data_IF_836875129731
#
_entry.id   IF_836875129731
#
_cell.length_a   1.000
_cell.length_b   1.000
_cell.length_c   1.000
_cell.angle_alpha   90.00
_cell.angle_beta   90.00
_cell.angle_gamma   90.00
#
_symmetry.space_group_name_H-M   'P 1'
#
loop_
_entity.id
_entity.type
_entity.pdbx_description
1 polymer ?
#
# COMPACT_ATOMS: atom_id res chain seq x y z
N UNK A 1 19.21 12.70 -4.40
CA UNK A 1 18.49 13.77 -4.06
C UNK A 1 17.27 13.30 -2.72
N UNK A 2 17.19 12.47 -3.40
CA UNK A 2 15.44 12.54 -2.01
C UNK A 2 16.14 11.84 -1.14
N UNK A 3 17.56 11.00 -1.09
CA UNK A 3 18.56 10.75 0.34
C UNK A 3 19.02 11.91 0.82
N UNK A 4 19.50 13.17 0.54
CA UNK A 4 20.13 14.35 0.75
C UNK A 4 19.28 15.21 1.39
N UNK A 5 18.14 15.44 1.01
CA UNK A 5 16.95 15.51 1.50
C UNK A 5 16.27 15.54 2.98
N UNK A 6 16.36 14.29 3.18
CA UNK A 6 16.02 13.40 4.32
C UNK A 6 17.10 13.86 5.27
N UNK A 7 18.82 14.48 5.50
CA UNK A 7 19.80 14.32 6.54
C UNK A 7 19.38 15.06 7.73
N UNK A 8 18.53 15.91 7.50
CA UNK A 8 17.87 16.62 8.95
C UNK A 8 17.37 15.53 9.51
N UNK A 9 16.25 14.46 8.92
CA UNK A 9 15.90 13.31 9.79
C UNK A 9 16.67 12.51 10.22
N UNK A 10 17.71 11.89 9.19
CA UNK A 10 18.28 11.25 9.46
C UNK A 10 19.16 11.15 10.89
N UNK A 11 19.64 12.53 11.13
CA UNK A 11 20.10 13.31 12.64
C UNK A 11 19.10 13.01 13.23
N UNK A 12 17.90 13.56 13.07
CA UNK A 12 17.17 13.29 14.32
C UNK A 12 16.67 11.83 14.38
N UNK A 13 17.04 10.85 13.92
CA UNK A 13 16.09 9.36 13.74
C UNK A 13 17.99 8.32 14.80
N UNK A 14 18.88 9.05 14.47
CA UNK A 14 20.53 8.17 14.81
C UNK A 14 21.18 8.91 15.53
N UNK A 15 21.79 8.50 16.81
CA UNK A 15 22.33 9.30 17.80
C UNK A 15 23.84 9.42 17.09
N UNK A 16 24.56 10.26 17.28
CA UNK A 16 25.67 11.14 16.89
C UNK A 16 26.84 10.47 18.08
N UNK A 17 26.55 9.63 18.87
CA UNK A 17 27.62 9.35 19.90
C UNK A 17 27.09 7.47 19.98
N UNK A 18 28.32 6.95 20.22
CA UNK A 18 27.76 5.63 20.51
C UNK A 18 29.36 4.74 19.47
N UNK A 19 28.50 3.06 18.96
CA UNK A 19 29.71 2.65 18.01
C UNK A 19 28.88 3.35 16.93
N UNK A 20 29.51 3.82 15.39
CA UNK A 20 29.35 3.34 14.33
C UNK A 20 27.77 2.86 14.04
N UNK A 21 26.91 2.89 13.46
CA UNK A 21 26.15 1.94 12.92
C UNK A 21 26.31 1.66 11.46
N UNK A 22 25.46 0.99 10.51
CA UNK A 22 25.11 1.33 9.36
C UNK A 22 24.39 2.78 8.62
N UNK A 23 25.07 3.39 7.94
CA UNK A 23 24.25 5.18 7.67
C UNK A 23 22.50 4.53 7.35
N UNK A 24 21.85 5.02 7.58
CA UNK A 24 20.23 5.04 7.35
C UNK A 24 20.37 5.29 5.73
N UNK A 25 21.04 5.82 4.92
CA UNK A 25 20.97 6.12 3.34
C UNK A 25 20.79 4.89 2.52
N UNK A 26 22.20 4.17 3.60
CA UNK A 26 22.82 2.95 2.98
C UNK A 26 22.28 1.96 3.07
N UNK A 27 21.22 1.99 4.12
CA UNK A 27 20.07 0.48 4.52
C UNK A 27 18.46 1.37 3.60
N UNK A 28 18.33 2.37 3.20
CA UNK A 28 17.45 2.49 2.21
C UNK A 28 17.64 2.19 1.19
N UNK A 29 19.21 2.28 0.53
CA UNK A 29 19.48 1.80 -0.78
C UNK A 29 19.25 0.41 -0.71
N UNK A 30 19.50 -0.30 0.57
CA UNK A 30 20.07 -1.66 0.04
C UNK A 30 18.15 -1.99 -0.03
N UNK A 31 17.25 -1.82 0.80
CA UNK A 31 16.07 -1.82 0.92
C UNK A 31 15.15 -1.92 -0.48
N UNK A 32 15.77 -0.51 -1.33
CA UNK A 32 15.63 -0.51 -3.00
C UNK A 32 15.43 -1.11 -3.68
N UNK A 33 17.62 -1.62 -3.19
CA UNK A 33 18.07 -3.14 -4.22
C UNK A 33 16.56 -4.16 -4.06
N UNK A 34 16.92 -4.49 -3.01
CA UNK A 34 15.39 -6.18 -2.81
C UNK A 34 14.59 -5.93 -3.45
N UNK A 35 13.92 -4.61 -3.35
CA UNK A 35 12.27 -4.30 -4.81
C UNK A 35 13.16 -4.07 -5.62
N UNK A 36 13.69 -3.75 -6.53
CA UNK A 36 14.42 -3.92 -8.18
C UNK A 36 15.11 -5.08 -8.35
N UNK A 37 15.45 -5.72 -8.35
CA UNK A 37 15.86 -7.30 -7.94
C UNK A 37 15.28 -8.19 -7.47
N UNK A 38 14.14 -7.94 -7.02
CA UNK A 38 13.14 -9.13 -6.39
C UNK A 38 13.93 -10.12 -5.41
N UNK A 39 15.04 -9.41 -4.48
CA UNK A 39 15.44 -10.15 -3.38
C UNK A 39 14.98 -10.39 -2.30
N UNK A 40 14.34 -11.91 -1.69
CA UNK A 40 13.85 -11.80 -0.87
C UNK A 40 13.99 -12.74 0.53
N UNK A 41 14.79 -12.16 0.76
CA UNK A 41 15.29 -11.85 1.99
C UNK A 41 16.57 -11.24 2.29
N UNK A 42 17.13 -10.84 3.64
CA UNK A 42 18.32 -9.44 3.86
C UNK A 42 19.13 -10.42 4.21
N UNK A 43 19.13 -11.70 4.30
CA UNK A 43 20.45 -12.48 4.37
C UNK A 43 20.71 -12.93 3.02
N UNK A 44 20.03 -12.88 1.67
CA UNK A 44 20.14 -13.15 0.24
C UNK A 44 21.19 -11.61 -0.31
N UNK A 45 20.22 -10.71 0.27
CA UNK A 45 21.09 -9.48 0.16
C UNK A 45 22.36 -8.99 0.41
N UNK A 46 22.34 -9.66 1.68
CA UNK A 46 24.12 -9.43 2.30
C UNK A 46 25.34 -10.44 1.70
N UNK A 47 24.50 -11.68 1.59
CA UNK A 47 25.06 -12.68 0.11
C UNK A 47 25.91 -11.71 -0.95
N UNK A 48 24.87 -11.57 -1.84
CA UNK A 48 25.06 -10.67 -2.92
C UNK A 48 25.84 -9.58 -2.60
N UNK A 49 25.91 -8.72 -2.19
CA UNK A 49 26.67 -7.55 -1.71
C UNK A 49 28.27 -7.84 -1.32
N UNK A 50 28.46 -9.41 -0.90
CA UNK A 50 29.94 -9.93 -0.80
C UNK A 50 30.19 -10.10 -2.62
N UNK A 51 29.63 -10.16 -3.36
CA UNK A 51 30.22 -10.92 -4.42
C UNK A 51 30.06 -9.81 -5.49
N UNK A 52 29.02 -9.27 -5.60
CA UNK A 52 28.43 -8.18 -6.81
C UNK A 52 28.81 -6.83 -6.50
N UNK A 53 30.07 -6.29 -7.03
CA UNK A 53 30.33 -4.81 -7.33
C UNK A 53 29.69 -4.01 -7.47
N UNK A 54 28.27 -4.20 -8.61
CA UNK A 54 27.40 -2.92 -8.83
C UNK A 54 26.22 -2.76 -7.83
N UNK A 55 25.98 -3.81 -6.81
CA UNK A 55 25.21 -3.68 -5.50
C UNK A 55 26.49 -2.44 -4.89
N UNK A 56 27.59 -2.80 -4.71
CA UNK A 56 28.15 -2.33 -3.27
C UNK A 56 28.64 -1.03 -3.97
N UNK A 57 29.06 -0.62 -5.36
CA UNK A 57 29.07 0.92 -5.76
C UNK A 57 27.59 1.63 -5.06
N UNK A 58 26.79 0.94 -5.40
CA UNK A 58 24.95 1.67 -5.15
C UNK A 58 25.11 2.04 -4.06
N UNK A 59 25.48 0.92 -3.31
CA UNK A 59 25.36 1.42 -1.67
C UNK A 59 26.67 2.12 -1.27
N UNK A 60 27.10 2.82 -2.23
CA UNK A 60 28.60 3.73 -1.10
C UNK A 60 29.99 2.66 -0.96
N UNK A 61 30.05 1.13 -0.90
CA UNK A 61 30.64 0.56 -0.41
C UNK A 61 32.08 -0.20 -1.32
N UNK A 62 33.20 0.43 0.03
CA UNK A 62 34.11 -0.27 -0.83
C UNK A 62 34.38 -1.80 -1.27
N UNK A 63 35.21 -1.55 -2.65
CA UNK A 63 35.12 -3.33 -2.63
C UNK A 63 36.11 -4.53 -1.73
N UNK A 64 36.29 -4.25 -0.25
CA UNK A 64 37.10 -4.58 0.67
C UNK A 64 36.23 -3.94 1.92
N UNK A 65 35.59 -3.47 1.94
CA UNK A 65 34.67 -3.50 3.42
C UNK A 65 33.66 -4.35 3.39
N UNK A 66 33.64 -4.75 4.82
CA UNK A 66 33.15 -5.31 5.10
C UNK A 66 31.33 -5.66 5.14
N UNK A 67 30.57 -6.53 4.88
CA UNK A 67 29.54 -6.68 4.54
C UNK A 67 28.65 -6.86 5.79
N UNK A 68 27.74 -5.92 6.20
CA UNK A 68 26.91 -5.61 7.50
C UNK A 68 25.97 -7.12 7.37
N UNK A 69 25.97 -7.31 8.60
CA UNK A 69 24.72 -8.95 9.15
C UNK A 69 23.25 -8.35 8.50
N UNK A 70 22.73 -9.80 8.48
CA UNK A 70 21.12 -9.35 8.09
C UNK A 70 20.50 -8.89 9.52
N UNK A 71 20.25 -9.20 10.63
CA UNK A 71 20.18 -8.42 11.78
C UNK A 71 20.15 -7.29 11.71
N UNK A 72 21.10 -6.31 11.15
CA UNK A 72 21.01 -5.00 11.05
C UNK A 72 19.77 -4.54 10.76
N UNK A 73 18.86 -4.70 9.88
CA UNK A 73 17.72 -4.76 8.86
C UNK A 73 16.56 -4.70 10.29
N UNK A 74 16.61 -5.56 10.83
CA UNK A 74 16.21 -5.87 12.17
C UNK A 74 15.29 -5.05 13.11
N UNK A 75 17.01 -4.64 13.49
CA UNK A 75 17.41 -3.41 14.69
C UNK A 75 16.92 -2.08 14.08
N UNK A 76 17.33 -1.73 12.72
CA UNK A 76 16.99 -1.10 12.21
C UNK A 76 15.74 -0.15 11.76
N UNK A 77 14.36 -1.16 11.91
CA UNK A 77 13.38 -1.66 10.88
C UNK A 77 12.25 -0.54 11.50
N UNK A 78 12.37 -0.98 13.08
CA UNK A 78 11.52 0.16 14.06
C UNK A 78 11.86 1.23 13.85
N UNK A 79 13.29 1.62 13.99
CA UNK A 79 13.45 3.22 13.77
C UNK A 79 13.16 3.54 12.70
N UNK A 80 13.36 2.88 11.56
CA UNK A 80 12.90 3.66 10.48
C UNK A 80 11.27 4.14 10.40
N UNK A 81 10.72 3.01 10.85
CA UNK A 81 9.40 3.36 10.65
C UNK A 81 9.17 4.24 12.04
N UNK A 82 9.39 4.49 13.32
CA UNK A 82 8.86 5.42 14.33
C UNK A 82 9.27 6.68 13.49
N UNK A 83 10.53 6.93 12.56
CA UNK A 83 10.83 8.42 12.27
C UNK A 83 10.00 8.69 10.83
N UNK A 84 9.59 7.74 10.32
CA UNK A 84 8.84 7.56 8.91
C UNK A 84 9.75 7.64 7.84
N UNK A 85 11.08 7.00 7.81
CA UNK A 85 11.99 7.37 6.83
C UNK A 85 11.67 6.99 5.62
N UNK A 86 10.91 5.46 5.52
CA UNK A 86 10.61 4.78 4.31
C UNK A 86 9.66 5.88 3.72
N UNK A 87 8.79 6.18 4.41
CA UNK A 87 7.52 7.24 3.61
C UNK A 87 8.36 8.86 3.08
N UNK A 88 8.98 8.85 4.16
CA UNK A 88 10.15 10.64 3.52
C UNK A 88 10.43 10.09 2.41
N UNK A 89 11.22 8.94 1.79
CA UNK A 89 11.93 8.70 0.72
C UNK A 89 10.60 8.41 -0.43
N UNK A 90 9.90 7.86 -0.57
CA UNK A 90 8.96 7.44 -1.24
C UNK A 90 8.31 9.07 -1.44
N UNK A 91 7.87 9.86 -0.63
CA UNK A 91 7.58 11.46 -0.79
C UNK A 91 8.31 12.09 -1.65
N UNK A 92 10.02 12.19 -1.26
CA UNK A 92 10.83 12.37 -1.88
C UNK A 92 11.25 12.09 -3.19
N UNK A 93 10.81 10.78 -3.46
CA UNK A 93 10.80 10.86 -4.82
C UNK A 93 9.66 10.83 -5.53
N UNK A 94 9.10 10.77 -5.05
CA UNK A 94 7.40 11.89 -5.64
C UNK A 94 7.45 13.08 -6.33
N UNK A 95 8.24 13.91 -5.06
CA UNK A 95 8.41 15.25 -4.99
C UNK A 95 9.51 15.91 -6.57
N UNK A 96 10.59 14.71 -6.81
CA UNK A 96 11.52 14.92 -7.75
C UNK A 96 10.46 14.65 -9.06
N UNK A 97 9.60 13.70 -9.08
CA UNK A 97 8.98 13.23 -10.84
C UNK A 97 8.23 15.12 -11.17
N UNK A 98 7.62 15.48 -9.89
CA UNK A 98 6.84 16.62 -9.64
C UNK A 98 7.39 17.72 -10.29
N UNK A 99 8.88 18.28 -9.67
CA UNK A 99 9.87 18.94 -10.15
C UNK A 99 10.13 18.65 -11.48
N UNK A 100 10.58 17.48 -12.03
CA UNK A 100 10.90 17.00 -13.30
C UNK A 100 9.65 17.14 -14.22
N UNK A 101 8.59 17.80 -13.80
CA UNK A 101 7.29 17.80 -15.01
C UNK A 101 6.77 16.49 -15.13
N UNK A 102 6.84 15.56 -14.30
CA UNK A 102 5.99 14.50 -14.91
C UNK A 102 4.88 13.66 -14.26
N UNK A 103 4.81 14.26 -13.11
CA UNK A 103 3.52 14.42 -12.07
C UNK A 103 2.53 15.48 -13.18
N UNK A 104 1.22 14.39 -13.70
CA UNK A 104 0.19 15.93 -13.77
C UNK A 104 -1.04 15.98 -12.90
N UNK A 105 -1.80 17.24 -12.79
CA UNK A 105 -2.78 17.52 -11.86
C UNK A 105 -4.40 17.51 -11.87
N UNK A 106 -4.28 16.82 -13.25
CA UNK A 106 -5.68 16.75 -13.98
C UNK A 106 -6.02 15.43 -13.45
N UNK A 107 -5.86 14.18 -13.93
CA UNK A 107 -6.34 12.98 -13.79
C UNK A 107 -5.50 11.86 -13.02
N UNK A 108 -6.70 11.28 -12.01
CA UNK A 108 -6.09 10.65 -11.14
C UNK A 108 -6.88 9.06 -11.07
N UNK A 109 -6.16 7.81 -10.72
CA UNK A 109 -6.57 6.66 -9.85
C UNK A 109 -6.48 6.32 -8.57
N UNK A 110 -7.34 5.93 -7.85
CA UNK A 110 -7.28 5.21 -7.42
C UNK A 110 -7.80 3.31 -6.58
N UNK A 111 -6.93 2.92 -6.63
CA UNK A 111 -7.45 1.41 -6.82
C UNK A 111 -6.71 0.64 -5.48
N UNK A 112 -7.10 -0.57 -5.00
CA UNK A 112 -7.15 -1.75 -3.74
C UNK A 112 -6.31 -2.70 -4.44
N UNK A 113 -5.52 -3.14 -3.75
CA UNK A 113 -5.17 -4.81 -4.40
C UNK A 113 -4.57 -5.78 -2.78
N UNK A 114 -4.89 -7.06 -3.02
CA UNK A 114 -4.65 -7.88 -1.32
C UNK A 114 -2.93 -8.25 -1.67
N UNK A 115 -2.86 -8.49 -0.28
CA UNK A 115 -1.18 -8.45 -0.36
C UNK A 115 -1.82 -9.77 0.93
N UNK A 116 -1.16 -11.03 0.31
CA UNK A 116 -1.68 -12.24 1.12
C UNK A 116 -0.18 -12.33 2.30
N UNK A 117 -1.19 -12.15 3.72
CA UNK A 117 -0.55 -12.58 4.91
C UNK A 117 0.04 -14.00 5.18
N UNK A 118 1.59 -13.87 5.51
CA UNK A 118 2.66 -14.59 6.11
C UNK A 118 1.62 -15.92 6.80
N UNK A 119 0.78 -15.74 7.45
CA UNK A 119 -0.12 -16.50 8.41
C UNK A 119 -0.83 -17.05 7.93
N UNK A 120 -1.25 -18.57 8.20
CA UNK A 120 -1.62 -19.31 7.55
C UNK A 120 -3.48 -19.80 8.32
N UNK A 121 -4.84 -20.02 7.83
CA UNK A 121 -5.78 -20.47 8.45
C UNK A 121 -5.49 -20.92 9.99
N UNK A 122 -4.61 -21.86 10.10
CA UNK A 122 -4.08 -22.46 11.61
C UNK A 122 -3.70 -21.56 12.16
N UNK A 123 -3.46 -20.39 12.15
CA UNK A 123 -3.03 -19.61 13.26
C UNK A 123 -4.52 -19.19 13.47
N UNK A 124 -5.83 -18.63 12.89
CA UNK A 124 -6.98 -18.62 13.32
C UNK A 124 -7.31 -19.20 14.64
N UNK A 125 -7.28 -18.31 15.33
CA UNK A 125 -8.28 -18.13 17.14
C UNK A 125 -9.55 -18.14 17.39
N UNK A 126 -10.56 -18.30 17.88
CA UNK A 126 -11.45 -17.85 18.55
C UNK A 126 -11.15 -16.60 19.09
N UNK A 127 -12.02 -15.66 18.84
CA UNK A 127 -11.54 -14.43 20.18
C UNK A 127 -12.60 -14.83 21.46
N UNK A 128 -11.92 -15.05 22.44
CA UNK A 128 -12.34 -15.10 23.70
C UNK A 128 -12.69 -13.59 24.05
N UNK A 129 -13.92 -13.28 24.57
CA UNK A 129 -14.52 -11.86 25.08
C UNK A 129 -14.30 -12.11 26.79
N UNK A 130 -13.81 -11.27 27.48
CA UNK A 130 -14.05 -10.90 28.57
C UNK A 130 -15.26 -11.64 29.20
N UNK A 131 -15.39 -12.76 30.26
CA UNK A 131 -16.88 -13.10 30.65
C UNK A 131 -17.70 -14.44 29.65
N UNK A 132 -16.88 -14.69 28.68
CA UNK A 132 -17.76 -15.81 27.55
C UNK A 132 -16.88 -17.13 28.53
N UNK A 133 -17.19 -18.08 28.76
CA UNK A 133 -17.22 -19.42 29.46
C UNK A 133 -17.06 -20.32 28.00
N UNK A 134 -15.43 -20.93 27.62
CA UNK A 134 -15.25 -20.99 26.19
C UNK A 134 -16.16 -22.10 25.41
N UNK A 135 -17.03 -21.97 26.03
CA UNK A 135 -18.46 -23.36 25.49
C UNK A 135 -19.80 -22.73 24.87
N UNK A 136 -19.89 -21.38 24.91
CA UNK A 136 -21.28 -20.94 24.69
C UNK A 136 -20.84 -20.62 22.73
N UNK A 137 -21.97 -20.92 21.76
CA UNK A 137 -21.83 -20.79 20.50
C UNK A 137 -22.00 -19.34 20.32
N UNK A 138 -20.83 -18.89 19.49
CA UNK A 138 -20.87 -17.14 19.46
C UNK A 138 -22.46 -16.34 19.08
N UNK A 139 -23.35 -15.97 19.82
CA UNK A 139 -23.97 -15.23 19.33
C UNK A 139 -23.29 -13.60 18.84
N UNK A 140 -24.06 -13.63 17.02
CA UNK A 140 -23.40 -12.63 16.43
C UNK A 140 -23.37 -11.04 16.85
N UNK A 141 -22.22 -10.31 16.83
CA UNK A 141 -22.90 -9.03 17.31
C UNK A 141 -23.75 -8.75 17.49
N UNK A 142 -25.22 -8.22 17.93
CA UNK A 142 -26.13 -7.38 17.70
C UNK A 142 -25.62 -5.85 17.23
N UNK A 143 -24.35 -5.15 16.99
CA UNK A 143 -24.33 -3.99 17.08
C UNK A 143 -23.51 -3.87 15.98
N UNK A 144 -24.43 -3.14 14.67
CA UNK A 144 -24.02 -2.07 13.34
C UNK A 144 -25.20 -2.64 12.46
N UNK A 145 -25.68 -1.33 12.12
CA UNK A 145 -26.86 -0.85 11.38
C UNK A 145 -26.80 -1.69 10.28
N UNK A 146 -27.73 -1.96 8.97
CA UNK A 146 -28.26 -2.92 8.56
C UNK A 146 -26.88 -3.02 7.09
N UNK A 147 -25.72 -3.72 7.40
CA UNK A 147 -24.84 -3.37 6.99
C UNK A 147 -24.57 -4.90 6.46
N UNK A 148 -24.59 -5.50 4.59
CA UNK A 148 -24.80 -6.59 4.23
C UNK A 148 -23.67 -6.85 4.88
N UNK A 149 -23.23 -8.31 5.19
CA UNK A 149 -22.58 -9.24 5.87
C UNK A 149 -21.43 -9.28 4.46
N UNK A 150 -20.35 -8.80 4.16
CA UNK A 150 -19.54 -9.74 3.04
C UNK A 150 -19.28 -10.78 3.39
N UNK A 151 -19.66 -12.12 2.53
CA UNK A 151 -19.91 -13.23 1.88
C UNK A 151 -18.08 -13.41 2.34
N UNK A 152 -16.88 -13.20 1.82
CA UNK A 152 -15.71 -12.66 1.64
C UNK A 152 -15.28 -12.90 3.16
N UNK A 153 -15.87 -12.56 4.16
CA UNK A 153 -15.55 -12.57 5.91
C UNK A 153 -15.17 -13.67 6.83
N UNK A 154 -15.53 -15.13 5.87
CA UNK A 154 -16.02 -16.15 6.49
C UNK A 154 -15.30 -17.49 5.55
N UNK A 155 -14.93 -18.34 6.35
CA UNK A 155 -14.32 -19.60 5.18
C UNK A 155 -14.97 -21.19 5.87
N UNK A 156 -14.99 -21.51 5.67
CA UNK A 156 -15.32 -23.57 6.18
C UNK A 156 -13.97 -23.68 6.73
N UNK A 157 -13.41 -24.33 7.74
CA UNK A 157 -11.98 -24.94 7.68
C UNK A 157 -12.71 -26.21 8.61
N UNK A 158 -12.04 -27.30 7.75
CA UNK A 158 -12.54 -28.41 8.85
C UNK A 158 -13.86 -28.73 9.39
N UNK A 159 -14.91 -28.21 8.73
CA UNK A 159 -16.27 -27.95 9.60
C UNK A 159 -16.90 -27.43 10.22
N UNK A 160 -15.84 -26.36 10.80
CA UNK A 160 -15.69 -25.02 11.38
C UNK A 160 -15.54 -23.84 10.17
N UNK A 161 -17.04 -23.00 10.89
CA UNK A 161 -17.43 -21.87 9.75
C UNK A 161 -16.31 -20.45 10.87
N UNK A 162 -15.10 -20.18 10.31
CA UNK A 162 -14.16 -18.97 10.38
C UNK A 162 -14.40 -17.74 10.14
N UNK A 163 -14.87 -16.44 10.93
CA UNK A 163 -14.74 -15.27 10.23
C UNK A 163 -14.13 -14.41 10.91
N UNK A 164 -13.96 -13.17 10.19
CA UNK A 164 -12.80 -11.78 11.22
C UNK A 164 -14.01 -11.46 12.63
N UNK A 165 -15.47 -11.86 12.29
CA UNK A 165 -15.68 -11.65 13.61
C UNK A 165 -15.95 -12.31 15.03
N UNK A 166 -15.52 -13.14 14.42
CA UNK A 166 -15.64 -14.88 15.58
C UNK A 166 -13.83 -15.49 15.76
N UNK A 167 -13.06 -14.61 14.94
CA UNK A 167 -11.49 -15.74 14.80
C UNK A 167 -10.64 -14.52 14.69
N UNK A 168 -9.66 -14.72 15.15
CA UNK A 168 -8.23 -13.82 15.06
C UNK A 168 -6.99 -14.29 14.46
N UNK A 169 -5.89 -14.41 13.57
CA UNK A 169 -4.81 -14.96 13.35
C UNK A 169 -4.05 -14.66 15.09
N UNK A 170 -3.27 -15.55 15.59
CA UNK A 170 -2.20 -15.33 16.20
C UNK A 170 -0.90 -15.27 16.14
N UNK A 171 -0.76 -15.39 15.05
CA UNK A 171 0.55 -15.03 13.72
C UNK A 171 0.34 -13.75 13.51
N UNK A 172 -0.54 -13.42 12.81
CA UNK A 172 -0.54 -11.79 12.38
C UNK A 172 -1.92 -11.20 12.59
N UNK A 173 -2.33 -10.87 13.90
CA UNK A 173 -3.26 -10.24 14.46
C UNK A 173 -4.13 -9.18 13.68
N UNK A 174 -3.39 -8.24 12.70
CA UNK A 174 -3.56 -7.48 12.03
C UNK A 174 -4.64 -8.18 10.56
N UNK A 175 -3.88 -9.20 10.31
CA UNK A 175 -4.79 -9.84 9.04
C UNK A 175 -5.81 -9.89 9.00
N UNK A 176 -6.54 -9.51 8.15
CA UNK A 176 -7.99 -10.52 8.05
C UNK A 176 -8.39 -11.01 6.93
N UNK A 177 -9.06 -12.37 6.76
CA UNK A 177 -9.49 -13.21 6.33
C UNK A 177 -10.37 -12.63 4.97
N UNK A 178 -9.77 -12.96 3.66
CA UNK A 178 -10.95 -11.95 2.49
C UNK A 178 -10.53 -13.38 1.45
N UNK A 179 -11.76 -13.27 1.15
CA UNK A 179 -11.88 -14.16 -0.65
C UNK A 179 -12.13 -12.71 -2.08
N UNK A 180 -11.62 -13.08 -2.46
CA UNK A 180 -11.62 -12.10 -4.04
C UNK A 180 -12.31 -13.20 -4.91
N UNK A 181 -13.47 -13.35 -5.82
CA UNK A 181 -13.84 -13.86 -6.71
C UNK A 181 -14.32 -15.28 -5.79
N UNK A 182 -13.85 -16.40 -6.93
CA UNK A 182 -13.60 -17.63 -6.78
C UNK A 182 -12.94 -18.25 -6.02
N UNK A 183 -11.91 -17.93 -6.03
CA UNK A 183 -10.82 -18.20 -4.96
C UNK A 183 -11.23 -18.45 -3.43
N UNK A 184 -9.88 -19.31 -2.64
CA UNK A 184 -10.13 -19.74 -1.69
C UNK A 184 -10.02 -18.49 -1.00
N UNK A 185 -10.16 -18.48 0.60
CA UNK A 185 -10.24 -17.61 1.46
C UNK A 185 -8.84 -17.38 1.86
N UNK A 186 -8.06 -16.40 1.90
CA UNK A 186 -6.85 -16.20 3.12
C UNK A 186 -6.79 -14.85 3.66
N UNK A 187 -5.67 -15.32 4.34
CA UNK A 187 -5.35 -13.81 5.69
C UNK A 187 -5.10 -12.91 4.73
N UNK A 188 -4.96 -11.33 4.72
CA UNK A 188 -4.62 -10.26 3.94
C UNK A 188 -4.60 -9.17 4.18
N UNK A 189 -3.71 -8.66 4.34
CA UNK A 189 -3.83 -7.22 4.14
C UNK A 189 -4.08 -6.00 2.98
N UNK A 190 -5.11 -5.17 3.15
CA UNK A 190 -5.42 -4.84 1.52
C UNK A 190 -4.38 -2.99 1.41
N UNK A 191 -3.81 -3.28 0.56
CA UNK A 191 -2.66 -2.09 0.01
C UNK A 191 -3.65 -1.33 -0.88
N UNK A 192 -3.60 0.29 -1.11
CA UNK A 192 -4.34 1.33 -1.44
C UNK A 192 -3.40 1.99 -2.51
N UNK A 193 -2.95 2.39 -3.33
CA UNK A 193 -2.91 3.40 -4.75
C UNK A 193 -3.64 4.68 -4.97
N UNK A 194 -3.01 5.54 -4.96
CA UNK A 194 -3.12 6.29 -5.71
C UNK A 194 -2.45 7.25 -6.79
N UNK A 195 -2.71 7.18 -8.23
CA UNK A 195 -1.58 6.96 -9.42
C UNK A 195 -2.19 8.43 -10.08
N UNK A 196 -1.35 9.24 -10.75
CA UNK A 196 -1.82 10.09 -11.63
C UNK A 196 -1.99 9.15 -13.54
N UNK A 197 -2.77 9.86 -14.17
CA UNK A 197 -3.17 9.09 -15.36
C UNK A 197 -1.92 9.82 -16.19
N UNK A 198 -1.37 10.58 -16.65
CA UNK A 198 -0.51 11.09 -17.53
C UNK A 198 0.70 9.74 -17.76
N UNK A 199 1.38 9.68 -16.75
CA UNK A 199 2.55 8.57 -16.85
C UNK A 199 2.22 7.52 -15.86
N UNK A 200 1.64 7.50 -15.15
CA UNK A 200 1.09 6.32 -14.45
C UNK A 200 1.95 5.95 -12.67
N UNK A 201 2.79 7.74 -12.49
CA UNK A 201 3.33 7.67 -11.86
C UNK A 201 2.29 7.50 -10.10
N UNK A 202 2.88 7.00 -9.05
CA UNK A 202 2.84 6.92 -7.77
C UNK A 202 2.57 7.92 -7.12
N UNK A 203 1.32 8.82 -6.67
CA UNK A 203 1.48 9.74 -5.63
C UNK A 203 1.41 9.48 -4.03
N UNK A 204 0.79 8.67 -3.84
CA UNK A 204 0.74 7.85 -2.58
C UNK A 204 0.00 6.69 -2.36
N UNK A 205 0.38 5.80 -1.72
CA UNK A 205 0.01 4.40 -1.09
C UNK A 205 -0.12 4.49 0.62
N UNK A 206 -1.12 3.38 0.74
CA UNK A 206 -1.16 3.08 2.32
C UNK A 206 -1.92 1.55 2.34
N UNK A 207 -1.52 1.24 3.79
CA UNK A 207 -1.82 -0.16 3.79
C UNK A 207 -2.97 -0.48 5.11
N UNK A 208 -3.69 -1.00 5.02
CA UNK A 208 -5.21 -0.97 5.47
C UNK A 208 -5.40 -2.87 5.55
N UNK A 209 -6.49 -2.62 6.78
CA UNK A 209 -7.11 -4.15 7.00
C UNK A 209 -7.99 -4.43 5.56
N UNK A 210 -8.08 -6.04 5.49
CA UNK A 210 -8.97 -6.51 4.45
C UNK A 210 -10.17 -6.45 4.66
N UNK A 211 -11.23 -5.30 5.44
CA UNK A 211 -12.11 -5.60 5.43
C UNK A 211 -13.19 -5.34 4.09
N UNK A 212 -13.17 -5.16 3.13
CA UNK A 212 -13.87 -4.36 2.37
C UNK A 212 -14.80 -3.31 2.20
N UNK A 213 -14.52 -2.28 3.15
CA UNK A 213 -14.92 -1.05 3.28
C UNK A 213 -14.13 -0.01 3.30
N UNK A 214 -12.63 -0.55 3.52
CA UNK A 214 -11.71 0.37 3.65
C UNK A 214 -11.05 0.86 2.47
N UNK A 215 -11.82 0.75 1.26
CA UNK A 215 -10.98 0.69 -0.04
C UNK A 215 -11.59 2.52 -0.16
N UNK A 216 -12.86 3.00 0.39
CA UNK A 216 -13.27 4.36 0.16
C UNK A 216 -12.76 5.35 1.05
N UNK A 217 -12.74 4.83 2.47
CA UNK A 217 -12.12 5.37 3.00
C UNK A 217 -10.54 5.99 2.90
N UNK A 218 -9.76 4.80 2.43
CA UNK A 218 -8.78 4.92 2.42
C UNK A 218 -8.56 6.09 0.89
N UNK A 219 -9.15 5.82 -0.23
CA UNK A 219 -9.21 6.67 -1.45
C UNK A 219 -9.32 8.19 -1.06
N UNK A 220 -10.48 8.68 -0.08
CA UNK A 220 -10.58 9.82 0.50
C UNK A 220 -8.88 10.38 1.19
N UNK A 221 -8.64 9.64 1.87
CA UNK A 221 -7.38 9.80 3.11
C UNK A 221 -6.10 9.96 1.68
N UNK A 222 -5.87 9.31 1.27
CA UNK A 222 -4.96 9.15 -0.29
C UNK A 222 -5.26 10.84 -0.97
N UNK A 223 -6.40 11.01 -1.43
CA UNK A 223 -6.51 12.58 -1.73
C UNK A 223 -6.04 13.64 -0.82
N UNK A 224 -6.71 13.38 0.10
CA UNK A 224 -6.51 14.34 1.39
C UNK A 224 -4.48 14.54 1.27
N UNK A 225 -4.08 13.61 1.37
CA UNK A 225 -2.38 13.50 1.84
C UNK A 225 -1.78 13.69 0.59
N UNK A 226 -2.24 13.58 -1.29
CA UNK A 226 -1.38 14.18 -1.58
C UNK A 226 -1.91 15.78 -2.19
N UNK A 227 -2.84 16.34 -1.80
CA UNK A 227 -3.53 17.74 -1.21
C UNK A 227 -2.12 18.29 -0.53
N UNK A 228 -1.73 17.70 0.95
CA UNK A 228 -1.44 18.55 1.87
C UNK A 228 -0.06 18.44 1.56
N UNK A 229 0.40 17.14 1.29
CA UNK A 229 1.95 17.03 1.22
C UNK A 229 2.83 17.45 -0.04
N UNK A 230 1.86 17.03 -1.48
CA UNK A 230 2.65 17.38 -2.70
C UNK A 230 2.41 19.37 -3.29
N UNK A 231 0.87 19.34 -2.31
CA UNK A 231 0.06 20.38 -2.81
C UNK A 231 -0.38 20.69 -4.40
N UNK A 232 -0.71 19.57 -4.92
CA UNK A 232 -1.08 18.78 -5.80
C UNK A 232 -3.01 18.76 -5.93
N UNK A 233 -3.56 19.92 -6.68
CA UNK A 233 -5.11 19.80 -7.43
C UNK A 233 -5.03 18.35 -7.43
N UNK A 234 -6.05 17.38 -6.87
CA UNK A 234 -6.69 16.36 -7.75
C UNK A 234 -8.15 16.92 -8.23
N UNK A 235 -7.78 17.06 -9.50
CA UNK A 235 -8.28 17.60 -10.66
C UNK A 235 -9.95 16.76 -10.91
N UNK A 236 -9.52 15.32 -10.84
CA UNK A 236 -10.57 14.36 -11.30
C UNK A 236 -10.08 12.66 -10.49
N UNK A 237 -11.04 12.00 -9.68
CA UNK A 237 -10.44 10.58 -9.45
C UNK A 237 -11.51 9.48 -10.27
N UNK A 238 -10.35 8.57 -11.23
CA UNK A 238 -11.03 7.69 -11.66
C UNK A 238 -11.38 6.58 -10.36
N UNK A 239 -12.09 5.40 -10.37
CA UNK A 239 -12.39 4.71 -9.71
C UNK A 239 -13.18 3.80 -10.28
N UNK A 240 -13.22 2.28 -9.70
CA UNK A 240 -13.86 0.83 -10.39
C UNK A 240 -15.88 1.30 -9.48
N UNK A 241 -16.17 0.43 -9.95
CA UNK A 241 -17.18 -0.02 -9.37
C UNK A 241 -17.50 -0.23 -7.99
N UNK A 242 -17.03 -0.82 -7.00
CA UNK A 242 -16.67 -1.04 -5.85
C UNK A 242 -17.10 0.64 -4.87
N UNK A 243 -16.04 1.46 -5.62
CA UNK A 243 -15.99 2.74 -4.90
C UNK A 243 -17.86 3.63 -5.11
N UNK A 244 -18.91 2.79 -6.19
CA UNK A 244 -19.84 3.65 -6.81
C UNK A 244 -20.88 3.73 -5.09
N UNK A 245 -20.49 4.77 -4.45
CA UNK A 245 -21.51 4.83 -2.86
C UNK A 245 -21.60 6.37 -2.95
N UNK A 246 -23.12 6.92 -2.39
CA UNK A 246 -23.27 8.52 -2.35
C UNK A 246 -22.44 9.10 -1.49
N UNK A 247 -22.70 8.63 -0.33
CA UNK A 247 -21.46 9.30 0.43
C UNK A 247 -19.79 9.41 0.21
N UNK A 248 -19.49 8.23 -0.35
CA UNK A 248 -18.14 8.98 -1.17
C UNK A 248 -17.90 9.44 -2.53
N UNK A 249 -19.34 9.79 -3.12
CA UNK A 249 -19.28 10.36 -4.02
C UNK A 249 -19.11 12.08 -3.79
N UNK A 250 -20.20 12.00 -2.90
CA UNK A 250 -20.25 13.67 -1.97
C UNK A 250 -19.53 14.11 -1.81
N UNK A 251 -18.41 13.58 -0.62
CA UNK A 251 -17.17 13.60 -0.11
C UNK A 251 -16.20 14.15 -1.04
N UNK A 252 -15.91 13.76 -2.28
CA UNK A 252 -15.08 14.18 -3.24
C UNK A 252 -15.50 14.99 -3.71
N UNK A 253 -16.72 15.43 -4.12
CA UNK A 253 -17.20 16.83 -4.85
C UNK A 253 -16.79 17.98 -3.49
N UNK A 254 -17.17 17.48 -2.44
CA UNK A 254 -17.05 18.37 -0.76
C UNK A 254 -15.13 18.61 -0.99
N UNK A 255 -14.35 18.17 -1.28
CA UNK A 255 -12.86 17.87 -1.35
C UNK A 255 -12.90 18.68 -2.81
N UNK A 256 -13.59 19.20 -3.88
CA UNK A 256 -13.75 19.65 -5.08
C UNK A 256 -13.16 18.70 -6.21
N UNK A 257 -12.99 17.57 -5.82
CA UNK A 257 -12.74 16.61 -6.84
C UNK A 257 -13.96 16.21 -7.87
N UNK A 258 -13.49 15.76 -8.82
CA UNK A 258 -15.00 15.20 -9.89
C UNK A 258 -14.80 13.98 -10.26
N UNK A 259 -16.05 12.85 -9.28
CA UNK A 259 -15.76 11.94 -9.55
C UNK A 259 -16.12 11.11 -10.88
N UNK A 260 -15.29 10.68 -11.18
CA UNK A 260 -15.02 9.45 -12.23
C UNK A 260 -14.92 8.38 -12.24
N UNK A 261 -16.32 7.98 -11.48
CA UNK A 261 -16.38 6.20 -10.89
C UNK A 261 -17.25 5.40 -11.58
N UNK A 262 -17.23 4.44 -12.11
CA UNK A 262 -17.84 3.23 -12.56
C UNK A 262 -19.07 2.77 -11.96
N UNK A 263 -20.45 3.46 -12.01
CA UNK A 263 -21.77 3.27 -11.54
C UNK A 263 -22.09 1.73 -11.75
N UNK A 264 -22.77 1.26 -10.62
CA UNK A 264 -23.49 0.43 -10.63
C UNK A 264 -24.94 0.22 -11.62
N UNK A 265 -25.37 -0.93 -11.96
CA UNK A 265 -26.72 -1.13 -12.49
C UNK A 265 -27.87 -0.45 -11.26
N UNK A 266 -27.51 -1.48 -10.10
CA UNK A 266 -28.74 -1.48 -9.45
C UNK A 266 -28.58 -0.45 -7.86
N UNK A 267 -27.73 0.37 -8.00
CA UNK A 267 -27.57 1.08 -7.35
C UNK A 267 -28.36 2.10 -6.80
N UNK A 268 -28.66 2.34 -5.64
CA UNK A 268 -30.14 3.53 -5.30
C UNK A 268 -29.43 4.64 -6.71
N UNK A 269 -30.67 5.57 -6.45
CA UNK A 269 -30.15 7.05 -7.30
C UNK A 269 -30.12 8.00 -5.88
N UNK A 270 -29.11 8.90 -5.99
CA UNK A 270 -28.86 10.04 -5.43
C UNK A 270 -28.35 11.41 -6.39
N UNK A 271 -27.91 12.32 -5.44
CA UNK A 271 -27.81 13.46 -6.09
C UNK A 271 -25.49 13.80 -6.37
N UNK A 272 -25.33 13.16 -5.87
CA UNK A 272 -23.65 12.91 -6.39
C UNK A 272 -23.69 11.98 -7.95
N UNK A 273 -24.52 10.94 -7.02
CA UNK A 273 -24.57 9.22 -8.56
C UNK A 273 -24.94 9.94 -9.80
N UNK A 274 -25.84 10.94 -9.70
CA UNK A 274 -26.53 11.29 -10.74
C UNK A 274 -26.00 12.19 -11.67
N UNK A 275 -25.09 13.45 -11.06
CA UNK A 275 -23.86 14.23 -11.74
C UNK A 275 -23.15 13.22 -12.38
N UNK A 276 -22.49 11.86 -11.99
CA UNK A 276 -21.31 11.02 -12.16
C UNK A 276 -21.88 10.49 -13.31
N UNK A 277 -23.51 10.09 -13.73
CA UNK A 277 -23.95 9.74 -14.72
C UNK A 277 -24.33 11.05 -15.96
N UNK A 278 -24.53 11.88 -15.52
CA UNK A 278 -24.55 12.74 -16.56
C UNK A 278 -22.90 13.25 -16.72
N UNK A 279 -21.98 13.36 -16.34
CA UNK A 279 -20.30 13.03 -16.85
C UNK A 279 -20.02 11.92 -17.50
N UNK A 280 -20.64 10.80 -17.40
CA UNK A 280 -20.16 9.49 -17.94
C UNK A 280 -20.27 9.73 -19.34
N UNK A 281 -21.43 10.39 -20.11
CA UNK A 281 -21.48 10.89 -21.21
C UNK A 281 -20.29 11.45 -22.10
N UNK A 282 -19.45 12.21 -21.16
CA UNK A 282 -18.58 13.23 -21.81
C UNK A 282 -17.09 12.41 -22.33
N UNK A 283 -16.30 12.82 -23.16
CA UNK A 283 -14.86 12.01 -23.56
C UNK A 283 -14.00 12.23 -21.94
N UNK A 284 -14.09 13.63 -21.57
CA UNK A 284 -12.99 13.20 -20.08
C UNK A 284 -12.76 12.04 -19.27
N UNK A 285 -14.29 11.60 -19.13
CA UNK A 285 -15.01 10.40 -18.21
C UNK A 285 -14.58 9.00 -18.56
N UNK A 286 -14.74 9.08 -20.17
CA UNK A 286 -14.38 7.85 -20.79
C UNK A 286 -12.59 7.51 -21.05
N UNK A 287 -11.84 8.53 -21.29
CA UNK A 287 -10.63 8.74 -21.07
C UNK A 287 -10.31 8.04 -19.79
N UNK A 288 -10.58 8.89 -18.93
CA UNK A 288 -9.99 8.66 -17.39
C UNK A 288 -10.31 6.89 -17.17
N UNK A 289 -11.42 6.44 -17.50
CA UNK A 289 -11.92 5.12 -17.29
C UNK A 289 -10.57 3.88 -18.16
N UNK A 290 -10.52 4.20 -19.47
CA UNK A 290 -9.42 3.84 -19.89
C UNK A 290 -7.95 4.28 -19.12
N UNK A 291 -7.60 4.87 -18.76
CA UNK A 291 -6.26 5.32 -18.41
C UNK A 291 -6.54 4.73 -16.85
N UNK A 292 -7.70 4.38 -16.05
CA UNK A 292 -7.64 3.71 -14.50
C UNK A 292 -6.80 2.41 -14.66
N UNK A 293 -6.43 1.77 -15.74
CA UNK A 293 -5.80 0.47 -15.77
C UNK A 293 -4.74 0.61 -16.03
N UNK A 294 -4.05 2.23 -15.67
CA UNK A 294 -2.53 2.08 -15.26
C UNK A 294 -2.10 1.96 -14.02
N UNK A 295 -3.34 1.68 -12.91
CA UNK A 295 -3.14 1.66 -11.62
C UNK A 295 -2.35 0.05 -11.24
N UNK A 296 -3.31 -1.13 -12.55
CA UNK A 296 -3.19 -2.53 -12.32
C UNK A 296 -1.72 -2.60 -12.97
N UNK A 297 -0.82 -1.85 -13.70
CA UNK A 297 0.92 -2.16 -13.87
C UNK A 297 1.47 -1.95 -12.14
N UNK A 298 1.13 -1.04 -11.75
CA UNK A 298 1.79 -1.19 -10.61
C UNK A 298 1.40 -1.92 -9.31
N UNK A 299 0.52 -2.78 -9.05
CA UNK A 299 -0.10 -3.53 -8.48
C UNK A 299 0.53 -4.78 -8.88
N UNK A 300 0.38 -5.09 -10.21
CA UNK A 300 1.36 -6.48 -10.91
C UNK A 300 3.25 -6.02 -10.82
N UNK A 301 3.73 -4.91 -10.95
CA UNK A 301 4.43 -5.05 -10.56
C UNK A 301 5.45 -4.75 -8.94
N UNK A 302 4.54 -4.35 -8.13
CA UNK A 302 4.74 -4.66 -6.72
C UNK A 302 4.71 -6.20 -6.47
N UNK A 303 3.91 -7.01 -6.70
CA UNK A 303 3.46 -8.34 -6.32
C UNK A 303 4.36 -9.19 -6.88
N UNK A 304 4.90 -9.19 -8.47
CA UNK A 304 5.77 -9.87 -8.93
C UNK A 304 7.90 -9.05 -8.74
N UNK A 305 7.73 -8.06 -8.79
CA UNK A 305 9.03 -7.42 -8.60
C UNK A 305 9.05 -7.18 -7.25
N UNK A 306 9.08 -6.42 -6.73
CA UNK A 306 9.03 -6.14 -5.00
C UNK A 306 8.81 -7.04 -4.00
N UNK A 307 7.85 -7.91 -4.62
CA UNK A 307 7.50 -9.55 -3.51
C UNK A 307 6.47 -9.14 -2.77
N UNK A 308 5.50 -8.10 -2.84
CA UNK A 308 4.35 -7.91 -2.07
C UNK A 308 2.94 -9.33 -2.29
N UNK A 309 3.45 -10.00 -3.47
CA UNK A 309 2.46 -10.99 -3.50
C UNK A 309 1.66 -11.53 -2.41
N UNK A 310 2.84 -12.08 -1.54
CA UNK A 310 3.14 -12.35 -0.17
C UNK A 310 3.79 -12.08 1.09
N UNK A 311 3.23 -11.52 2.09
CA UNK A 311 3.89 -10.55 3.15
C UNK A 311 5.12 -11.52 3.53
N UNK A 312 6.65 -10.94 3.51
CA UNK A 312 7.29 -11.31 4.27
C UNK A 312 7.78 -10.89 6.06
N UNK A 313 6.94 -10.39 6.20
CA UNK A 313 6.98 -9.66 7.51
C UNK A 313 5.39 -10.03 7.99
N UNK A 314 5.59 -10.40 9.41
CA UNK A 314 4.20 -9.96 10.03
C UNK A 314 4.04 -8.51 11.13
N UNK A 315 2.88 -8.29 10.93
CA UNK A 315 2.59 -7.09 11.21
C UNK A 315 2.37 -5.83 10.39
N UNK A 316 1.73 -5.10 10.00
CA UNK A 316 1.02 -4.08 9.32
C UNK A 316 2.09 -2.97 8.94
N UNK A 317 3.08 -2.58 9.78
CA UNK A 317 3.81 -1.35 9.56
C UNK A 317 5.04 -1.66 9.01
N UNK A 318 5.41 -3.18 9.23
CA UNK A 318 6.82 -3.58 8.57
C UNK A 318 5.90 -3.76 7.06
N UNK A 319 5.15 -4.07 6.55
CA UNK A 319 4.49 -4.26 5.07
C UNK A 319 4.46 -2.85 4.59
N UNK A 320 4.19 -1.90 5.58
CA UNK A 320 3.94 -0.45 4.60
C UNK A 320 5.04 -0.01 4.51
N UNK A 321 5.92 -0.01 5.13
CA UNK A 321 7.63 0.15 5.11
C UNK A 321 8.01 -0.49 3.62
N UNK A 322 7.40 -1.81 3.54
CA UNK A 322 7.55 -2.69 2.03
C UNK A 322 7.12 -1.95 1.10
N UNK A 323 5.53 -1.53 0.81
CA UNK A 323 4.96 -0.61 -0.06
C UNK A 323 5.90 0.55 -0.23
N UNK A 324 5.84 0.91 0.33
CA UNK A 324 6.07 2.42 0.28
C UNK A 324 7.47 2.24 -0.75
N UNK A 325 8.37 1.51 -0.01
CA UNK A 325 10.09 1.49 -0.89
C UNK A 325 9.80 0.75 -2.53
N UNK A 326 8.95 0.08 -1.92
CA UNK A 326 8.05 -1.09 -3.98
C UNK A 326 7.77 0.55 -4.02
N UNK A 327 6.88 1.01 -3.69
CA UNK A 327 6.08 2.34 -4.98
C UNK A 327 7.19 3.30 -5.57
N UNK A 328 8.60 3.88 -4.38
CA UNK A 328 9.27 4.56 -4.50
C UNK A 328 10.21 4.13 -6.14
N UNK A 329 10.37 2.71 -5.71
CA UNK A 329 11.35 1.76 -6.56
C UNK A 329 10.74 1.90 -8.42
N UNK A 330 9.30 1.65 -8.15
CA UNK A 330 8.46 1.53 -9.45
C UNK A 330 8.83 2.86 -9.83
N UNK A 331 8.51 3.98 -9.24
CA UNK A 331 8.18 5.58 -9.63
C UNK A 331 10.12 5.92 -10.20
N UNK A 332 10.80 5.55 -9.53
CA UNK A 332 12.25 5.81 -10.22
C UNK A 332 12.58 4.93 -11.18
N UNK A 333 12.04 3.60 -11.33
CA UNK A 333 12.42 3.33 -13.08
C UNK A 333 11.64 3.81 -14.40
N UNK A 334 10.64 4.14 -13.33
CA UNK A 334 9.04 4.58 -14.54
C UNK A 334 9.53 6.62 -15.28
N UNK A 335 10.22 7.09 -13.86
CA UNK A 335 11.21 8.47 -14.24
C UNK A 335 12.24 8.04 -14.94
N UNK A 336 13.04 6.87 -14.97
CA UNK A 336 14.00 6.83 -16.35
C UNK A 336 13.35 6.87 -17.04
N UNK A 337 12.78 5.74 -17.41
CA UNK A 337 11.74 5.47 -18.94
C UNK A 337 11.15 6.58 -19.12
N UNK A 338 11.04 7.40 -19.02
CA UNK A 338 10.05 8.60 -19.51
C UNK A 338 11.28 9.89 -19.58
N UNK A 339 12.16 9.69 -19.25
CA UNK A 339 13.37 10.47 -19.48
C UNK A 339 14.01 10.26 -20.93
N UNK A 340 13.93 8.77 -20.97
CA UNK A 340 14.56 8.77 -22.05
C UNK A 340 13.54 7.90 -23.65
N UNK A 341 12.33 8.21 -23.27
CA UNK A 341 11.41 8.37 -24.07
C UNK A 341 11.32 10.00 -25.10
#
# INVERSE_FOLDING_TARGET
EALKDMSRAFTAAYSSTGRPGVAPERLLKALLLQSLYSIRSERELCRRLKTDLLFRWFLDMAPDEEVFVPTVFTHNRERLAEHGLTRRFFEGVVRQAIDAGLASDEHFTVDGSLIQSHASLKSLKRIVREGEDGNDEPTPPTGGGPGRRSRNESVDFRGERRGNATHRSSTDPEARLYRKGDTGAYLCHSMHALTENRHGLVLAVTLDEANGYAERASALRLVRQVRKRHAITVGTLAADKGYDAEGFLSELRDLGVRPHVALRATAESGEARALVRRMSRHRPYALSQRKRKLVEELFAWLKTVSGLRRARHVGRWKIEQQLEVGAAAFNLVRMVRLRAA
#
